data_IF_464241210505
#
_entry.id   IF_464241210505
#
_cell.length_a   1.000
_cell.length_b   1.000
_cell.length_c   1.000
_cell.angle_alpha   90.00
_cell.angle_beta   90.00
_cell.angle_gamma   90.00
#
_symmetry.space_group_name_H-M   'P 1'
#
loop_
_entity.id
_entity.type
_entity.pdbx_description
1 polymer ?
#
# COMPACT_ATOMS: atom_id res chain seq x y z
N UNK A 1 -3.23 -20.87 8.67
CA UNK A 1 -3.03 -19.19 8.83
C UNK A 1 -4.08 -18.70 7.80
N UNK A 2 -5.13 -17.93 7.84
CA UNK A 2 -6.09 -17.59 7.18
C UNK A 2 -5.93 -16.16 6.84
N UNK A 3 -5.20 -15.70 5.57
CA UNK A 3 -5.29 -14.76 4.60
C UNK A 3 -6.02 -14.71 3.56
N UNK A 4 -7.06 -16.05 3.47
CA UNK A 4 -8.23 -15.89 2.23
C UNK A 4 -9.17 -14.66 1.98
N UNK A 5 -9.01 -13.84 3.15
CA UNK A 5 -9.35 -12.77 3.16
C UNK A 5 -9.13 -11.24 2.38
N UNK A 6 -7.79 -11.76 1.89
CA UNK A 6 -6.97 -10.45 1.14
C UNK A 6 -6.46 -11.23 0.08
N UNK A 7 -7.94 -10.24 -0.91
CA UNK A 7 -8.02 -10.74 -2.70
C UNK A 7 -6.54 -10.66 -3.05
N UNK A 8 -5.27 -10.15 -2.51
CA UNK A 8 -4.03 -9.74 -3.13
C UNK A 8 -3.55 -11.11 -3.27
N UNK A 9 -3.83 -12.00 -2.63
CA UNK A 9 -3.45 -13.77 -2.47
C UNK A 9 -4.42 -14.40 -2.35
N UNK A 10 -5.80 -14.25 -2.95
CA UNK A 10 -6.66 -14.98 -3.63
C UNK A 10 -6.61 -15.86 -4.67
N UNK A 11 -7.54 -16.59 -4.47
CA UNK A 11 -7.34 -17.30 -6.18
C UNK A 11 -8.17 -17.26 -6.87
N UNK A 12 -7.82 -16.91 -8.26
CA UNK A 12 -8.53 -16.26 -8.87
C UNK A 12 -10.39 -16.84 -9.26
N UNK A 13 -11.36 -16.18 -9.21
CA UNK A 13 -12.31 -16.81 -8.97
C UNK A 13 -13.33 -15.49 -8.74
N UNK A 14 -14.92 -16.11 -8.46
CA UNK A 14 -16.13 -15.39 -8.49
C UNK A 14 -15.97 -14.36 -7.21
N UNK A 15 -15.45 -15.23 -6.30
CA UNK A 15 -14.81 -14.40 -4.92
C UNK A 15 -13.70 -13.40 -5.22
N UNK A 16 -12.87 -13.55 -5.77
CA UNK A 16 -12.12 -12.56 -5.64
C UNK A 16 -12.48 -11.41 -6.99
N UNK A 17 -13.32 -11.43 -7.82
CA UNK A 17 -13.61 -10.21 -8.61
C UNK A 17 -15.07 -10.02 -7.73
N UNK A 18 -15.67 -10.82 -7.02
CA UNK A 18 -16.61 -9.59 -6.04
C UNK A 18 -15.71 -8.81 -4.78
N UNK A 19 -14.61 -9.22 -4.28
CA UNK A 19 -13.64 -8.28 -3.60
C UNK A 19 -12.99 -7.41 -4.68
N UNK A 20 -12.32 -7.37 -5.04
CA UNK A 20 -11.78 -6.68 -6.51
C UNK A 20 -13.09 -5.33 -7.14
N UNK A 21 -14.05 -5.41 -7.07
CA UNK A 21 -14.95 -4.85 -7.85
C UNK A 21 -15.93 -3.92 -6.77
N UNK A 22 -15.89 -4.36 -5.31
CA UNK A 22 -16.03 -3.61 -4.20
C UNK A 22 -15.33 -2.51 -4.11
N UNK A 23 -13.67 -3.29 -3.57
CA UNK A 23 -12.42 -2.51 -3.51
C UNK A 23 -12.47 -1.22 -4.31
N UNK A 24 -12.45 -1.22 -5.80
CA UNK A 24 -12.39 -0.67 -6.96
C UNK A 24 -13.39 0.10 -7.05
N UNK A 25 -14.54 0.37 -6.46
CA UNK A 25 -15.61 1.33 -6.31
C UNK A 25 -15.40 2.61 -5.43
N UNK A 26 -14.26 2.63 -4.64
CA UNK A 26 -14.51 3.23 -3.54
C UNK A 26 -12.90 3.81 -3.81
N UNK A 27 -11.68 3.35 -4.55
CA UNK A 27 -10.33 3.28 -4.55
C UNK A 27 -10.00 3.72 -6.05
N UNK A 28 -11.12 3.90 -6.98
CA UNK A 28 -10.52 4.61 -8.58
C UNK A 28 -10.64 6.06 -8.29
N UNK A 29 -10.01 6.36 -9.51
CA UNK A 29 -9.60 7.65 -9.79
C UNK A 29 -10.56 8.40 -10.23
N UNK A 30 -12.09 8.38 -10.01
CA UNK A 30 -12.62 9.39 -9.77
C UNK A 30 -13.15 9.33 -8.34
N UNK A 31 -13.58 8.90 -7.13
CA UNK A 31 -13.93 8.41 -6.17
C UNK A 31 -12.67 9.18 -4.92
N UNK A 32 -11.02 8.86 -5.46
CA UNK A 32 -9.91 9.21 -4.51
C UNK A 32 -9.82 10.85 -4.21
N UNK A 33 -10.31 12.08 -5.23
CA UNK A 33 -10.96 13.35 -5.04
C UNK A 33 -11.80 13.43 -4.03
N UNK A 34 -12.51 12.55 -3.49
CA UNK A 34 -13.60 12.91 -2.28
C UNK A 34 -12.47 12.76 -0.90
N UNK A 35 -11.23 11.87 -0.95
CA UNK A 35 -10.35 11.65 -0.16
C UNK A 35 -9.29 13.09 0.48
N UNK A 36 -9.01 13.81 -1.06
CA UNK A 36 -7.79 14.63 -0.96
C UNK A 36 -8.08 15.58 0.14
N UNK A 37 -8.94 16.03 0.46
CA UNK A 37 -9.01 16.71 1.94
C UNK A 37 -8.50 16.28 2.99
N UNK A 38 -8.58 15.01 3.13
CA UNK A 38 -7.94 14.04 4.36
C UNK A 38 -6.28 14.04 4.00
N UNK A 39 -6.02 13.67 2.92
CA UNK A 39 -4.22 14.21 2.58
C UNK A 39 -3.64 15.46 2.64
N UNK A 40 -4.60 16.72 3.07
CA UNK A 40 -4.10 17.65 3.06
C UNK A 40 -4.25 18.07 4.19
N UNK A 41 -5.09 17.53 5.40
CA UNK A 41 -4.97 17.75 6.53
C UNK A 41 -4.14 17.40 7.13
N UNK A 42 -3.98 15.88 6.53
CA UNK A 42 -2.61 15.27 7.25
C UNK A 42 -1.74 15.66 6.81
N UNK A 43 -1.54 16.00 5.89
CA UNK A 43 -0.14 16.89 5.14
C UNK A 43 0.17 17.53 5.84
N UNK A 44 -0.94 18.63 6.37
CA UNK A 44 -0.68 19.83 6.89
C UNK A 44 -0.27 19.52 8.80
N UNK A 45 -0.95 18.65 9.11
CA UNK A 45 -0.46 18.30 10.26
C UNK A 45 1.07 17.49 10.48
N UNK A 46 1.40 16.97 9.61
CA UNK A 46 3.10 16.34 9.22
C UNK A 46 3.94 17.12 9.15
N UNK A 47 3.80 18.25 8.06
CA UNK A 47 5.01 19.55 8.01
C UNK A 47 4.83 20.21 9.51
N UNK A 48 3.64 20.77 10.21
CA UNK A 48 3.47 21.46 11.70
C UNK A 48 4.47 20.26 12.25
N UNK A 49 4.53 19.33 12.64
CA UNK A 49 5.27 18.67 13.33
C UNK A 49 6.73 18.55 13.14
N UNK A 50 6.88 18.20 11.64
CA UNK A 50 8.66 18.32 11.07
C UNK A 50 8.94 19.93 11.27
N UNK A 51 8.41 20.97 11.49
CA UNK A 51 9.11 22.26 11.60
C UNK A 51 9.49 22.49 13.34
N UNK A 52 8.25 21.68 13.84
CA UNK A 52 8.39 21.82 15.28
C UNK A 52 9.57 20.51 15.78
N UNK A 53 9.74 19.89 15.55
CA UNK A 53 10.53 19.07 16.07
C UNK A 53 11.32 17.95 14.95
N UNK A 54 12.48 19.00 14.55
CA UNK A 54 12.95 18.72 13.59
C UNK A 54 14.39 17.26 13.31
N UNK A 55 14.70 17.27 14.42
CA UNK A 55 15.46 16.06 14.91
C UNK A 55 14.48 14.98 14.64
N UNK A 56 13.48 14.56 15.37
CA UNK A 56 12.79 13.91 15.62
C UNK A 56 11.91 12.87 14.21
N UNK A 57 12.32 13.48 13.23
CA UNK A 57 11.47 12.76 12.03
C UNK A 57 12.68 11.91 11.68
N UNK A 58 13.45 11.22 12.32
CA UNK A 58 14.40 9.97 11.98
C UNK A 58 14.57 9.49 13.44
N UNK A 59 15.19 10.32 14.21
CA UNK A 59 15.59 9.70 15.71
C UNK A 59 14.94 8.76 16.50
N UNK A 60 13.95 8.52 16.33
CA UNK A 60 12.94 7.53 17.03
C UNK A 60 13.24 6.23 16.13
N UNK A 61 13.92 6.11 15.07
CA UNK A 61 14.23 4.54 14.29
C UNK A 61 14.08 3.54 14.69
N UNK A 62 15.07 4.05 16.13
CA UNK A 62 15.84 2.27 16.64
C UNK A 62 14.66 2.71 18.01
N UNK A 63 13.94 0.83 18.02
CA UNK A 63 12.97 0.28 18.85
C UNK A 63 11.78 0.67 19.77
N UNK A 64 11.60 1.75 19.51
CA UNK A 64 9.69 1.96 19.91
C UNK A 64 9.30 3.56 19.17
N UNK A 65 9.09 3.31 17.49
CA UNK A 65 9.05 4.57 17.26
C UNK A 65 7.86 5.01 16.56
N UNK A 66 6.78 3.99 17.18
CA UNK A 66 5.08 4.06 16.80
C UNK A 66 4.20 5.03 16.92
N UNK A 67 4.73 6.23 16.58
CA UNK A 67 4.13 7.34 16.21
C UNK A 67 4.47 8.73 15.24
N UNK A 68 5.13 8.29 14.29
CA UNK A 68 5.18 9.07 13.57
C UNK A 68 6.11 9.31 11.81
N UNK A 69 5.27 8.04 11.29
CA UNK A 69 5.06 7.89 10.13
C UNK A 69 3.16 8.43 9.73
N UNK A 70 2.68 8.61 11.06
CA UNK A 70 1.18 8.96 11.17
C UNK A 70 0.37 9.30 10.45
N UNK A 71 1.27 9.89 9.21
CA UNK A 71 0.40 10.79 7.54
C UNK A 71 -0.08 9.12 7.41
N UNK A 72 0.69 9.02 6.25
CA UNK A 72 -0.50 7.93 4.87
C UNK A 72 -1.18 6.65 6.06
N UNK A 73 -0.52 6.10 7.36
CA UNK A 73 -1.15 5.21 8.69
C UNK A 73 -2.69 5.77 8.78
N UNK A 74 -2.55 7.28 9.30
CA UNK A 74 -3.94 7.79 9.70
C UNK A 74 -4.61 8.18 8.32
N UNK A 75 -4.59 8.55 7.54
CA UNK A 75 -5.05 9.08 6.23
C UNK A 75 -6.02 8.05 5.66
N UNK A 76 -5.17 6.45 5.65
CA UNK A 76 -5.52 5.02 4.95
C UNK A 76 -7.01 4.70 6.03
N UNK A 77 -6.53 5.10 7.42
CA UNK A 77 -7.65 4.64 8.37
C UNK A 77 -8.84 5.36 8.28
N UNK A 78 -8.89 6.88 8.11
CA UNK A 78 -9.67 7.71 7.70
C UNK A 78 -10.41 7.76 7.06
N UNK A 79 -10.21 7.33 5.45
CA UNK A 79 -10.38 6.37 4.21
C UNK A 79 -11.24 5.15 4.28
N UNK A 80 -10.58 3.93 5.11
CA UNK A 80 -11.05 3.06 5.14
C UNK A 80 -11.86 2.69 6.34
N UNK A 81 -11.75 3.80 7.50
CA UNK A 81 -12.98 3.18 8.51
C UNK A 81 -13.69 4.18 8.93
N UNK A 82 -12.99 5.48 8.30
CA UNK A 82 -13.97 6.78 9.38
C UNK A 82 -13.20 7.51 10.11
N UNK A 83 -12.06 6.63 10.89
CA UNK A 83 -11.47 6.73 12.12
C UNK A 83 -10.65 7.82 12.25
N UNK A 84 -11.14 9.18 13.09
CA UNK A 84 -10.33 10.58 12.77
C UNK A 84 -9.38 10.54 14.14
N UNK A 85 -9.50 9.75 14.99
CA UNK A 85 -8.72 9.76 16.43
C UNK A 85 -7.24 8.96 16.17
N UNK A 86 -6.02 9.64 16.24
CA UNK A 86 -5.09 9.28 15.91
C UNK A 86 -4.50 8.38 17.26
N UNK A 87 -5.14 8.12 18.48
CA UNK A 87 -4.40 7.27 19.23
C UNK A 87 -4.96 5.96 18.66
N UNK A 88 -6.22 5.80 18.13
CA UNK A 88 -7.06 4.74 17.83
C UNK A 88 -6.61 4.15 16.65
N UNK A 89 -6.07 4.75 15.71
CA UNK A 89 -5.52 4.14 14.81
C UNK A 89 -3.95 3.69 14.83
N UNK A 90 -3.00 4.75 15.73
CA UNK A 90 -1.78 4.43 16.33
C UNK A 90 -2.11 2.82 16.93
N UNK A 91 -2.94 2.25 17.36
CA UNK A 91 -3.09 1.40 17.80
C UNK A 91 -3.44 -0.35 17.17
N UNK A 92 -4.27 0.07 16.19
CA UNK A 92 -4.64 -0.10 14.68
C UNK A 92 -3.37 -0.33 13.64
N UNK A 93 -3.27 0.22 13.71
CA UNK A 93 -1.42 0.41 12.37
C UNK A 93 -0.40 -0.11 12.93
N UNK A 94 -0.28 -0.58 14.60
CA UNK A 94 0.78 -1.49 14.68
C UNK A 94 0.66 -3.07 14.44
N UNK A 95 -0.80 -3.75 14.43
CA UNK A 95 -1.49 -4.60 14.30
C UNK A 95 -1.35 -5.21 12.42
N UNK A 96 -1.26 -4.44 11.92
CA UNK A 96 -1.21 -4.16 10.50
C UNK A 96 0.30 -4.70 10.29
N UNK A 97 1.48 -3.43 10.59
CA UNK A 97 2.72 -3.79 10.62
C UNK A 97 3.49 -5.64 10.75
N UNK A 98 2.55 -6.10 12.65
CA UNK A 98 3.00 -7.08 12.66
C UNK A 98 2.22 -8.05 11.93
N UNK A 99 1.48 -7.69 11.25
CA UNK A 99 0.27 -8.95 10.30
C UNK A 99 1.43 -9.12 8.96
N UNK A 100 1.91 -7.99 8.31
CA UNK A 100 2.73 -7.78 7.49
C UNK A 100 3.46 -8.27 7.23
N UNK A 101 4.51 -8.45 8.08
CA UNK A 101 5.92 -8.86 8.97
C UNK A 101 6.22 -9.88 8.52
N UNK A 102 4.51 -10.22 9.47
CA UNK A 102 4.82 -11.86 9.52
C UNK A 102 4.50 -12.50 8.50
N UNK A 103 3.87 -12.30 7.67
CA UNK A 103 3.24 -12.97 6.37
C UNK A 103 4.44 -12.71 5.33
N UNK A 104 5.02 -11.35 5.36
CA UNK A 104 6.58 -11.46 4.69
C UNK A 104 7.49 -12.63 5.42
N UNK A 105 7.90 -12.84 6.83
CA UNK A 105 8.55 -13.61 7.13
C UNK A 105 7.81 -14.96 6.91
N UNK A 106 6.43 -15.12 6.62
CA UNK A 106 5.75 -16.43 6.34
C UNK A 106 6.31 -16.95 5.12
N UNK A 107 6.41 -16.09 3.78
CA UNK A 107 5.94 -16.31 2.63
C UNK A 107 7.77 -16.23 1.99
N UNK A 108 8.73 -15.82 3.40
CA UNK A 108 9.98 -16.62 2.27
C UNK A 108 10.43 -18.03 2.07
N UNK A 109 10.67 -18.40 0.54
CA UNK A 109 10.57 -19.40 0.72
C UNK A 109 12.01 -20.62 1.36
N UNK A 110 11.59 -21.49 2.15
CA UNK A 110 12.80 -22.62 2.83
C UNK A 110 12.38 -21.82 4.33
N UNK A 111 11.51 -21.04 4.90
CA UNK A 111 11.73 -20.36 5.99
C UNK A 111 10.70 -20.55 6.94
N UNK A 112 9.65 -21.61 6.66
CA UNK A 112 8.64 -22.46 6.78
C UNK A 112 8.67 -23.98 6.59
N UNK A 113 9.40 -24.85 6.90
CA UNK A 113 9.58 -26.32 6.05
C UNK A 113 8.17 -26.66 6.04
N UNK A 114 7.19 -26.31 6.44
CA UNK A 114 5.81 -27.09 6.19
C UNK A 114 5.35 -26.24 4.96
N UNK A 115 6.03 -24.99 4.40
CA UNK A 115 5.25 -24.80 3.30
C UNK A 115 5.82 -25.47 2.02
N UNK A 116 6.91 -26.38 2.08
CA UNK A 116 7.69 -27.26 1.03
C UNK A 116 7.30 -28.61 2.06
N UNK A 117 6.91 -29.22 2.74
CA UNK A 117 6.47 -30.58 3.11
C UNK A 117 5.27 -30.18 4.16
N UNK A 118 4.06 -30.35 3.52
CA UNK A 118 2.80 -30.20 4.15
C UNK A 118 2.37 -30.96 5.05
N UNK A 119 3.14 -32.37 4.64
CA UNK A 119 2.98 -33.61 5.93
C UNK A 119 3.28 -33.03 7.19
N UNK A 120 4.60 -31.91 7.11
CA UNK A 120 4.35 -31.25 8.58
C UNK A 120 3.46 -30.61 9.57
N UNK A 121 2.27 -30.72 8.66
CA UNK A 121 1.15 -29.95 9.65
C UNK A 121 0.54 -30.35 10.58
N UNK A 122 1.02 -32.10 10.34
CA UNK A 122 0.50 -33.16 11.25
C UNK A 122 1.62 -33.21 12.64
N UNK A 123 2.99 -32.71 12.23
CA UNK A 123 3.40 -32.65 13.86
C UNK A 123 3.17 -32.23 15.17
N UNK A 124 3.31 -33.02 16.30
CA UNK A 124 2.78 -32.56 17.58
C UNK A 124 3.18 -30.93 17.85
N UNK A 125 2.32 -29.98 18.34
CA UNK A 125 2.92 -28.67 18.89
C UNK A 125 3.85 -28.54 20.10
N UNK A 126 4.22 -29.93 20.55
CA UNK A 126 5.43 -30.03 21.39
C UNK A 126 6.86 -30.38 20.52
N UNK A 127 6.56 -31.03 19.44
CA UNK A 127 8.16 -31.72 18.63
C UNK A 127 9.10 -30.30 18.30
N UNK A 128 10.64 -30.73 18.67
CA UNK A 128 11.18 -30.02 18.42
C UNK A 128 11.60 -29.53 16.78
N UNK A 129 11.15 -28.23 16.75
CA UNK A 129 11.53 -27.55 15.31
C UNK A 129 9.36 -27.56 14.84
N UNK A 130 8.35 -27.83 15.66
CA UNK A 130 7.33 -27.35 15.60
C UNK A 130 6.57 -25.96 15.93
N UNK A 131 8.34 -25.17 16.17
CA UNK A 131 7.71 -23.89 16.53
C UNK A 131 6.72 -23.08 15.51
N UNK A 132 7.27 -22.66 14.49
CA UNK A 132 6.52 -22.42 13.35
C UNK A 132 4.46 -22.75 13.95
N UNK A 133 4.17 -23.45 14.35
CA UNK A 133 2.90 -23.52 15.06
C UNK A 133 2.46 -22.53 15.90
N UNK A 134 3.64 -22.35 16.97
CA UNK A 134 3.53 -21.11 17.61
C UNK A 134 3.58 -19.84 16.60
N UNK A 135 4.48 -19.48 16.11
CA UNK A 135 4.31 -18.61 14.84
C UNK A 135 2.88 -17.86 14.53
N UNK A 136 2.43 -19.14 13.64
CA UNK A 136 1.38 -18.88 12.64
C UNK A 136 0.34 -18.93 13.65
N UNK A 137 0.03 -19.46 15.10
CA UNK A 137 -1.19 -19.15 16.03
C UNK A 137 -0.97 -17.46 16.29
N UNK A 138 0.37 -16.80 17.05
CA UNK A 138 0.02 -15.75 17.42
C UNK A 138 -0.28 -14.88 15.56
N UNK A 139 0.11 -14.75 14.77
CA UNK A 139 -0.17 -14.58 13.39
C UNK A 139 -1.69 -14.44 12.96
N UNK A 140 -2.36 -15.53 13.38
CA UNK A 140 -3.78 -15.74 13.30
C UNK A 140 -4.54 -15.08 13.70
N UNK A 141 -4.19 -14.49 15.48
CA UNK A 141 -4.43 -13.73 16.46
C UNK A 141 -4.61 -12.62 15.87
N UNK A 142 -3.53 -12.00 15.39
CA UNK A 142 -3.43 -10.53 14.96
C UNK A 142 -3.61 -10.44 13.51
N UNK A 143 -4.00 -11.42 12.85
CA UNK A 143 -4.82 -11.31 11.65
C UNK A 143 -6.44 -11.25 11.93
N UNK A 144 -6.84 -11.66 12.82
CA UNK A 144 -8.09 -11.49 12.90
C UNK A 144 -8.72 -10.11 14.32
N UNK A 145 -7.62 -9.75 14.61
CA UNK A 145 -7.95 -8.31 15.48
C UNK A 145 -7.80 -7.58 14.29
N UNK A 146 -7.26 -7.75 13.36
CA UNK A 146 -6.44 -6.20 12.47
C UNK A 146 -7.92 -6.30 11.52
N UNK A 147 -8.64 -7.39 10.93
CA UNK A 147 -9.64 -7.62 10.61
C UNK A 147 -11.26 -7.31 10.79
N UNK A 148 -10.93 -7.93 11.97
CA UNK A 148 -12.49 -7.71 12.25
C UNK A 148 -12.51 -6.30 13.33
N UNK A 149 -11.98 -6.29 14.33
CA UNK A 149 -11.57 -4.81 15.45
C UNK A 149 -11.84 -3.83 14.74
N UNK A 150 -11.37 -3.11 13.64
CA UNK A 150 -11.75 -2.16 13.09
C UNK A 150 -13.57 -2.35 12.27
N UNK A 151 -13.33 -3.18 12.06
CA UNK A 151 -14.78 -3.32 11.14
C UNK A 151 -15.90 -3.08 12.07
N UNK A 152 -15.96 -4.32 13.52
CA UNK A 152 -17.00 -3.83 14.39
C UNK A 152 -16.70 -2.70 15.01
N UNK A 153 -16.27 -2.18 15.18
CA UNK A 153 -16.12 -0.72 15.57
C UNK A 153 -16.45 0.70 14.28
N UNK A 154 -16.35 -0.02 13.35
CA UNK A 154 -16.63 1.18 12.37
C UNK A 154 -18.30 1.24 12.50
N UNK A 155 -18.88 -0.46 12.31
CA UNK A 155 -20.02 -0.71 12.62
C UNK A 155 -21.42 -0.21 13.29
N UNK A 156 -20.16 -0.16 14.76
CA UNK A 156 -20.61 0.52 15.86
C UNK A 156 -20.97 2.21 16.37
N UNK A 157 -19.84 2.32 15.48
CA UNK A 157 -19.46 4.26 15.13
C UNK A 157 -20.90 4.71 14.14
N UNK A 158 -21.07 3.45 13.58
CA UNK A 158 -22.11 3.67 12.19
C UNK A 158 -24.11 3.81 12.78
N UNK A 159 -23.93 2.84 13.66
CA UNK A 159 -25.25 2.63 14.14
C UNK A 159 -25.11 3.78 15.42
N UNK A 160 -24.66 4.26 15.61
CA UNK A 160 -24.48 5.38 16.88
C UNK A 160 -24.76 6.60 16.16
N UNK A 161 -24.67 6.51 15.05
CA UNK A 161 -24.76 7.87 14.29
C UNK A 161 -23.37 8.82 14.43
N UNK A 162 -22.43 8.19 14.81
CA UNK A 162 -21.29 8.38 14.36
C UNK A 162 -20.25 8.48 13.43
N UNK A 163 -20.15 10.03 12.79
CA UNK A 163 -19.38 9.97 11.73
C UNK A 163 -18.08 10.52 11.67
N UNK A 164 -17.32 10.16 10.75
CA UNK A 164 -15.74 11.05 10.50
C UNK A 164 -15.83 12.12 9.93
N UNK A 165 -15.12 13.03 9.72
CA UNK A 165 -15.12 14.33 9.33
C UNK A 165 -15.22 14.37 7.19
N UNK A 166 -15.02 13.16 6.88
CA UNK A 166 -15.09 12.61 5.65
C UNK A 166 -16.07 11.25 5.14
N UNK A 167 -16.45 11.59 3.84
CA UNK A 167 -16.98 9.92 3.99
C UNK A 167 -15.86 8.63 3.90
N UNK A 168 -15.89 7.38 4.54
CA UNK A 168 -15.17 6.45 4.42
C UNK A 168 -16.02 4.99 3.78
N UNK A 169 -15.09 4.49 3.16
CA UNK A 169 -15.35 2.79 2.30
C UNK A 169 -16.35 1.95 3.31
N UNK A 170 -15.78 2.03 4.49
CA UNK A 170 -17.02 1.12 5.82
C UNK A 170 -17.99 1.61 5.78
N UNK A 171 -18.14 3.17 6.27
CA UNK A 171 -19.77 3.40 6.44
C UNK A 171 -20.40 3.51 5.16
N UNK A 172 -19.51 3.53 3.95
CA UNK A 172 -20.59 3.49 2.90
C UNK A 172 -21.16 1.82 2.29
N UNK A 173 -20.54 0.73 2.98
CA UNK A 173 -20.20 -0.69 2.89
C UNK A 173 -21.06 -0.70 3.89
N UNK A 174 -21.33 -0.53 5.07
CA UNK A 174 -22.44 -0.78 6.21
C UNK A 174 -23.43 -0.43 6.08
N UNK A 175 -23.39 0.96 4.90
CA UNK A 175 -25.02 1.24 4.76
C UNK A 175 -25.93 0.82 3.57
N UNK A 176 -25.12 -0.05 3.05
CA UNK A 176 -25.58 -0.75 1.75
C UNK A 176 -25.93 -2.20 1.76
N UNK A 177 -25.47 -2.58 3.32
CA UNK A 177 -25.85 -3.99 3.46
C UNK A 177 -27.14 -4.46 3.82
N UNK A 178 -27.49 -5.53 3.40
CA UNK A 178 -28.57 -6.07 3.07
C UNK A 178 -29.21 -6.23 4.77
N UNK A 179 -30.58 -6.34 4.91
CA UNK A 179 -31.66 -5.83 6.00
C UNK A 179 -31.29 -7.35 6.50
N UNK A 180 -31.31 -6.94 8.22
CA UNK A 180 -30.99 -8.33 9.15
C UNK A 180 -32.18 -9.71 9.24
N UNK A 181 -31.87 -10.90 8.52
CA UNK A 181 -31.93 -12.13 7.87
C UNK A 181 -31.74 -12.56 6.57
N UNK A 182 -30.98 -11.32 5.77
CA UNK A 182 -31.27 -11.44 4.53
C UNK A 182 -30.31 -12.58 4.35
N UNK A 183 -30.32 -14.06 3.30
CA UNK A 183 -29.31 -14.71 2.88
C UNK A 183 -28.06 -14.33 2.77
N UNK A 184 -27.73 -13.20 2.02
CA UNK A 184 -26.73 -12.50 1.52
C UNK A 184 -25.59 -11.94 2.39
N UNK A 185 -26.55 -11.19 3.14
CA UNK A 185 -25.93 -10.26 4.21
C UNK A 185 -24.59 -10.83 4.56
N UNK A 186 -24.14 -12.16 5.08
CA UNK A 186 -23.27 -13.03 5.68
C UNK A 186 -22.01 -12.85 4.80
N UNK A 187 -22.35 -13.06 3.66
CA UNK A 187 -21.06 -12.55 2.22
C UNK A 187 -20.63 -11.65 2.25
N UNK A 188 -21.73 -10.53 1.73
CA UNK A 188 -21.31 -9.58 1.70
C UNK A 188 -20.56 -8.32 2.63
N UNK A 189 -21.25 -8.73 4.13
CA UNK A 189 -20.28 -7.89 5.11
C UNK A 189 -19.33 -8.84 5.50
N UNK A 190 -18.67 -9.89 5.06
CA UNK A 190 -17.58 -10.68 4.79
C UNK A 190 -16.63 -9.50 3.61
N UNK A 191 -17.21 -9.75 2.40
CA UNK A 191 -16.40 -8.58 1.69
C UNK A 191 -16.41 -7.19 2.12
N UNK A 192 -17.44 -6.78 2.71
CA UNK A 192 -16.72 -4.98 3.12
C UNK A 192 -15.77 -4.92 4.25
N UNK A 193 -16.05 -6.29 5.16
CA UNK A 193 -15.03 -5.88 5.88
C UNK A 193 -13.56 -6.56 5.26
N UNK A 194 -13.58 -7.08 4.48
CA UNK A 194 -12.10 -8.08 3.88
C UNK A 194 -11.42 -6.99 2.96
N UNK A 195 -12.32 -6.24 2.17
CA UNK A 195 -12.41 -4.85 1.36
C UNK A 195 -11.32 -3.76 1.96
N UNK A 196 -11.98 -3.46 3.41
CA UNK A 196 -11.77 -2.44 4.11
C UNK A 196 -10.48 -2.80 4.97
N UNK A 197 -9.85 -4.03 5.28
CA UNK A 197 -8.89 -4.19 5.53
C UNK A 197 -7.66 -4.64 4.87
N UNK A 198 -8.23 -4.79 3.80
CA UNK A 198 -6.96 -4.59 2.49
C UNK A 198 -6.93 -3.66 2.12
N UNK A 199 -7.46 -2.70 2.14
CA UNK A 199 -7.34 -0.78 1.99
C UNK A 199 -6.15 -0.34 2.90
N UNK A 200 -6.30 -0.96 4.12
CA UNK A 200 -5.27 -0.58 5.72
C UNK A 200 -4.30 -1.08 5.22
N UNK A 201 -4.18 -2.11 5.48
CA UNK A 201 -2.86 -3.36 5.41
C UNK A 201 -1.79 -3.45 4.15
N UNK A 202 -2.79 -3.08 3.09
CA UNK A 202 -1.81 -2.88 1.71
C UNK A 202 -1.62 -1.52 1.86
N UNK A 203 -2.48 -0.36 1.59
CA UNK A 203 -2.49 0.84 1.15
C UNK A 203 -1.45 1.39 2.20
N UNK A 204 -1.29 0.96 3.98
CA UNK A 204 -0.19 2.22 4.98
C UNK A 204 1.28 1.62 4.74
N UNK A 205 1.89 0.34 4.09
CA UNK A 205 2.97 -0.12 4.60
C UNK A 205 3.91 0.75 2.89
N UNK A 206 3.08 -0.02 1.80
CA UNK A 206 3.76 0.72 0.93
C UNK A 206 3.49 1.89 0.23
N UNK A 207 2.93 2.97 0.97
CA UNK A 207 3.04 4.31 0.92
C UNK A 207 3.88 5.19 1.67
N UNK A 208 4.23 4.24 2.77
CA UNK A 208 5.20 4.67 3.86
C UNK A 208 6.61 4.54 3.26
N UNK A 209 6.81 2.91 3.11
CA UNK A 209 8.21 3.11 2.63
C UNK A 209 8.47 3.73 1.35
N UNK A 210 7.84 4.31 0.23
CA UNK A 210 7.77 5.10 -0.80
C UNK A 210 8.21 6.46 -0.15
N UNK A 211 7.29 6.85 0.88
CA UNK A 211 7.67 8.43 1.59
C UNK A 211 9.03 8.66 2.51
N UNK A 212 9.38 7.39 3.05
CA UNK A 212 11.27 7.60 3.49
C UNK A 212 11.95 7.17 2.50
N UNK A 213 11.72 6.68 1.54
CA UNK A 213 12.44 6.45 0.21
C UNK A 213 12.73 7.93 -0.56
N UNK A 214 11.79 8.80 -0.46
CA UNK A 214 11.63 9.96 -0.77
C UNK A 214 12.52 10.86 -0.07
N UNK A 215 11.94 10.80 1.05
CA UNK A 215 12.92 11.36 2.09
C UNK A 215 14.51 11.18 2.43
N UNK A 216 14.86 10.13 1.82
CA UNK A 216 16.10 9.63 1.87
C UNK A 216 16.75 10.73 0.27
N UNK A 217 16.35 10.02 -0.66
CA UNK A 217 16.44 10.73 -1.86
C UNK A 217 16.71 12.12 -2.26
N UNK A 218 15.62 12.65 -1.76
CA UNK A 218 15.83 14.25 -1.60
C UNK A 218 16.91 14.66 -0.15
N UNK A 219 17.11 13.93 0.76
CA UNK A 219 18.46 15.04 1.24
C UNK A 219 19.77 14.09 0.98
N UNK A 220 19.74 13.31 -0.20
CA UNK A 220 21.07 12.70 -0.72
C UNK A 220 21.47 13.08 -1.72
N UNK A 221 20.01 13.60 -2.91
CA UNK A 221 20.53 14.42 -3.93
C UNK A 221 20.19 15.98 -3.57
N UNK A 222 20.92 17.18 -2.86
CA UNK A 222 20.31 17.85 -2.56
C UNK A 222 20.05 19.22 -4.18
N UNK A 223 21.18 18.65 -5.30
CA UNK A 223 20.42 18.98 -6.20
C UNK A 223 18.90 18.95 -6.71
N UNK A 224 18.71 17.96 -6.87
CA UNK A 224 17.03 17.33 -7.50
C UNK A 224 16.63 17.99 -6.53
N UNK A 225 16.57 17.93 -4.93
CA UNK A 225 15.93 19.32 -4.13
C UNK A 225 15.57 20.45 -4.61
N UNK A 226 16.92 20.82 -4.87
CA UNK A 226 16.65 22.75 -5.20
C UNK A 226 16.16 22.39 -6.82
N UNK A 227 16.27 22.12 -7.89
CA UNK A 227 15.37 22.21 -9.11
C UNK A 227 14.13 21.86 -8.86
N UNK A 228 13.68 20.67 -7.63
CA UNK A 228 12.13 20.46 -7.27
C UNK A 228 11.40 22.01 -6.73
N UNK A 229 12.32 22.43 -6.00
CA UNK A 229 11.66 23.57 -4.95
C UNK A 229 11.86 24.77 -6.33
N UNK A 230 12.51 25.34 -6.92
CA UNK A 230 12.32 26.09 -8.44
C UNK A 230 11.29 26.04 -8.72
N UNK A 231 10.86 24.90 -8.94
CA UNK A 231 9.62 24.25 -10.15
C UNK A 231 8.43 24.45 -9.09
N UNK A 232 8.39 23.86 -7.89
CA UNK A 232 6.97 24.48 -7.00
C UNK A 232 6.74 25.99 -6.94
N UNK A 233 8.23 26.92 -6.24
CA UNK A 233 7.88 28.22 -6.65
C UNK A 233 7.60 28.92 -7.43
N UNK A 234 8.04 28.69 -8.93
CA UNK A 234 7.25 29.11 -9.88
C UNK A 234 5.89 29.02 -10.30
N UNK A 235 5.57 27.44 -10.23
CA UNK A 235 4.03 27.17 -10.10
C UNK A 235 3.28 27.53 -9.42
N UNK A 236 3.84 27.21 -7.48
CA UNK A 236 2.70 27.84 -6.38
C UNK A 236 2.79 29.00 -6.16
N UNK A 237 3.80 29.67 -6.19
CA UNK A 237 4.33 31.29 -5.42
C UNK A 237 4.40 31.03 -3.73
N UNK A 238 4.81 31.60 -3.19
CA UNK A 238 5.02 31.94 -1.72
C UNK A 238 3.49 31.93 -0.72
N UNK A 239 2.72 32.30 -1.37
CA UNK A 239 1.37 32.56 -0.73
C UNK A 239 0.56 31.97 -0.40
N UNK A 240 0.44 30.16 -0.76
CA UNK A 240 -0.47 29.41 -0.78
C UNK A 240 0.72 27.91 -0.53
N UNK A 241 0.23 26.53 -0.16
CA UNK A 241 0.65 25.29 -0.11
C UNK A 241 0.16 24.75 -1.77
N UNK A 242 0.75 23.88 -2.01
CA UNK A 242 0.81 23.25 -3.62
C UNK A 242 -0.43 21.97 -3.18
N UNK A 243 -1.34 22.06 -4.24
CA UNK A 243 -2.32 21.23 -4.30
C UNK A 243 -2.32 20.33 -5.29
N UNK A 244 -3.44 19.48 -5.41
CA UNK A 244 -3.21 18.30 -6.22
C UNK A 244 -3.35 18.53 -7.82
N UNK A 245 -4.24 19.88 -8.03
CA UNK A 245 -4.29 20.54 -9.39
C UNK A 245 -3.16 20.78 -9.71
N UNK A 246 -2.18 20.90 -8.97
CA UNK A 246 -0.75 21.85 -9.41
C UNK A 246 -0.26 20.50 -10.03
N UNK A 247 -0.31 19.32 -10.07
CA UNK A 247 0.76 18.12 -10.57
C UNK A 247 0.92 18.37 -11.71
N UNK A 248 -0.28 18.32 -12.66
CA UNK A 248 0.05 18.78 -14.15
C UNK A 248 0.93 19.77 -14.60
N UNK A 249 1.09 20.70 -13.76
CA UNK A 249 2.20 22.28 -13.73
C UNK A 249 3.66 22.18 -13.29
N UNK A 250 3.94 20.86 -12.79
CA UNK A 250 4.95 20.23 -12.03
C UNK A 250 5.68 19.12 -12.20
N UNK A 251 6.47 19.27 -13.88
CA UNK A 251 6.44 17.52 -14.63
C UNK A 251 7.93 17.34 -13.71
N UNK A 252 8.76 18.17 -13.31
CA UNK A 252 9.79 17.85 -12.45
C UNK A 252 10.12 16.69 -11.29
N UNK A 253 8.77 17.66 -10.49
CA UNK A 253 8.42 16.92 -9.12
C UNK A 253 7.75 15.51 -9.54
N UNK A 254 6.99 15.50 -10.68
CA UNK A 254 6.40 14.11 -11.40
C UNK A 254 7.29 13.22 -11.56
N UNK A 255 8.66 13.68 -12.45
CA UNK A 255 9.42 12.94 -12.81
C UNK A 255 10.29 12.57 -11.57
N UNK A 256 10.55 13.09 -10.08
CA UNK A 256 11.07 12.37 -8.97
C UNK A 256 10.44 11.25 -8.68
N UNK A 257 9.25 11.29 -8.28
CA UNK A 257 7.87 10.19 -7.87
C UNK A 257 8.51 9.32 -8.50
N UNK A 258 8.22 9.05 -10.24
CA UNK A 258 8.77 8.42 -11.33
C UNK A 258 10.18 7.34 -10.94
N UNK A 259 11.08 8.47 -11.01
CA UNK A 259 12.00 7.86 -10.51
C UNK A 259 12.27 7.36 -9.38
N UNK A 260 11.96 7.97 -7.69
CA UNK A 260 12.26 6.87 -6.85
C UNK A 260 11.06 5.90 -6.79
N UNK A 261 9.91 5.41 -7.49
CA UNK A 261 8.91 4.23 -7.61
C UNK A 261 10.12 3.30 -8.36
N UNK A 262 10.97 3.24 -9.41
CA UNK A 262 11.83 2.89 -10.19
C UNK A 262 13.04 2.46 -8.72
N UNK A 263 13.77 3.46 -8.64
CA UNK A 263 14.93 2.89 -8.11
C UNK A 263 14.65 2.30 -6.55
N UNK A 264 14.16 2.70 -5.73
CA UNK A 264 13.78 2.07 -4.38
C UNK A 264 12.61 0.80 -4.47
N UNK A 265 11.43 0.45 -5.99
CA UNK A 265 11.07 -0.52 -6.27
C UNK A 265 10.33 -1.51 -4.78
N UNK A 266 9.66 -0.61 -4.12
CA UNK A 266 8.68 -1.40 -2.82
C UNK A 266 8.59 -3.11 -3.09
N UNK A 267 8.06 -3.48 -3.98
CA UNK A 267 7.51 -4.88 -4.15
C UNK A 267 8.50 -5.86 -5.18
N UNK A 268 10.09 -5.81 -4.79
CA UNK A 268 10.60 -6.28 -5.79
C UNK A 268 10.87 -7.80 -6.62
N UNK A 269 10.01 -8.66 -6.14
CA UNK A 269 9.63 -9.48 -6.99
C UNK A 269 7.90 -9.82 -7.15
N UNK A 270 6.96 -8.87 -6.96
CA UNK A 270 5.48 -8.31 -7.34
C UNK A 270 5.20 -9.53 -6.15
N UNK A 271 3.79 -10.00 -6.56
CA UNK A 271 3.18 -10.82 -5.32
C UNK A 271 3.39 -11.89 -6.42
N UNK A 272 3.25 -13.30 -5.82
CA UNK A 272 3.33 -14.53 -6.64
C UNK A 272 1.91 -14.87 -7.42
N UNK A 273 2.69 -14.94 -8.42
CA UNK A 273 1.30 -15.59 -9.13
C UNK A 273 1.58 -17.15 -9.30
N UNK A 274 0.00 -17.59 -9.86
CA UNK A 274 0.47 -19.18 -10.23
C UNK A 274 -0.63 -19.60 -11.57
N UNK A 275 -0.05 -20.44 -12.21
CA UNK A 275 -0.69 -20.39 -13.67
C UNK A 275 -2.22 -21.56 -13.06
N UNK A 276 -3.33 -21.68 -13.40
CA UNK A 276 -4.30 -22.21 -13.44
C UNK A 276 -4.76 -23.45 -14.49
N UNK A 277 -3.49 -23.65 -15.24
CA UNK A 277 -3.80 -24.92 -16.48
C UNK A 277 -1.87 -24.48 -16.82
N UNK A 278 -1.97 -25.85 -17.03
CA UNK A 278 -0.15 -26.21 -18.55
C UNK A 278 -0.35 -24.94 -19.13
N UNK A 279 0.99 -24.64 -18.84
CA UNK A 279 0.83 -23.20 -19.82
C UNK A 279 2.72 -23.56 -20.71
N UNK A 280 2.80 -22.61 -21.93
CA UNK A 280 4.25 -22.43 -22.31
C UNK A 280 4.63 -21.40 -22.79
N UNK A 281 6.05 -20.83 -22.14
CA UNK A 281 6.32 -19.42 -21.99
C UNK A 281 7.92 -19.59 -22.75
N UNK A 282 8.38 -19.08 -24.15
CA UNK A 282 9.44 -19.20 -24.70
C UNK A 282 10.06 -20.44 -25.08
N UNK A 283 9.33 -21.52 -25.31
CA UNK A 283 9.66 -22.88 -25.82
C UNK A 283 9.73 -23.38 -24.60
N UNK A 284 9.73 -23.00 -23.10
CA UNK A 284 10.02 -23.93 -21.39
C UNK A 284 8.31 -24.41 -21.27
N UNK A 285 8.33 -25.01 -21.24
CA UNK A 285 6.84 -26.20 -20.53
C UNK A 285 6.38 -25.40 -18.78
N UNK A 286 5.41 -24.99 -18.39
CA UNK A 286 5.24 -24.66 -17.20
C UNK A 286 4.21 -25.59 -16.55
N UNK A 287 4.07 -26.52 -15.59
CA UNK A 287 3.49 -27.19 -15.21
C UNK A 287 1.93 -26.25 -14.61
N UNK A 288 1.13 -26.66 -14.85
CA UNK A 288 -0.31 -26.05 -13.60
C UNK A 288 -0.15 -26.37 -11.91
N UNK A 289 0.00 -24.81 -11.45
CA UNK A 289 0.06 -24.69 -10.47
C UNK A 289 1.73 -24.44 -10.03
N UNK A 290 2.72 -23.86 -10.83
CA UNK A 290 3.80 -23.26 -10.80
C UNK A 290 3.36 -21.85 -9.76
N UNK A 291 4.50 -21.60 -9.33
CA UNK A 291 4.55 -20.44 -8.48
C UNK A 291 5.61 -19.30 -9.13
N UNK A 292 4.97 -18.13 -9.95
CA UNK A 292 5.87 -17.69 -10.70
C UNK A 292 5.69 -16.31 -10.05
N UNK A 293 7.05 -15.36 -9.97
CA UNK A 293 7.69 -14.55 -9.38
C UNK A 293 7.43 -13.02 -10.82
N UNK A 294 7.49 -12.36 -10.59
CA UNK A 294 7.87 -10.97 -11.46
C UNK A 294 9.05 -10.13 -10.55
N UNK A 295 10.14 -10.39 -11.65
CA UNK A 295 11.22 -9.83 -11.12
C UNK A 295 11.51 -7.77 -11.56
N UNK A 296 10.55 -7.41 -10.58
CA UNK A 296 10.29 -5.87 -11.10
C UNK A 296 11.29 -5.11 -10.95
N UNK A 297 11.92 -5.51 -9.77
CA UNK A 297 13.32 -4.88 -9.86
C UNK A 297 14.31 -5.24 -11.06
N UNK A 298 14.49 -6.18 -10.96
CA UNK A 298 15.39 -6.54 -12.68
C UNK A 298 14.98 -5.98 -13.90
N UNK A 299 13.45 -5.47 -14.30
CA UNK A 299 12.91 -4.90 -15.20
C UNK A 299 13.24 -3.47 -14.67
N UNK A 300 12.83 -2.82 -13.67
CA UNK A 300 13.37 -1.55 -13.52
C UNK A 300 14.24 -1.21 -13.22
N UNK A 301 15.57 -2.22 -13.20
CA UNK A 301 17.20 -1.90 -13.70
C UNK A 301 17.72 -2.40 -14.37
N UNK A 302 17.31 -2.74 -15.96
CA UNK A 302 17.41 -3.56 -16.35
C UNK A 302 18.37 -2.01 -17.26
N UNK A 303 19.53 -2.33 -17.77
CA UNK A 303 20.48 -1.14 -18.44
C UNK A 303 20.20 -1.03 -19.59
N UNK A 304 19.50 -2.15 -20.62
CA UNK A 304 19.23 -2.20 -22.04
C UNK A 304 18.29 -1.32 -21.97
N UNK A 305 17.00 -1.31 -20.77
CA UNK A 305 15.99 -0.30 -21.12
C UNK A 305 16.01 1.29 -20.18
N UNK A 306 17.04 1.17 -18.76
CA UNK A 306 17.34 2.47 -18.48
C UNK A 306 18.51 2.57 -18.16
N UNK A 307 19.28 3.75 -18.98
CA UNK A 307 20.43 4.14 -18.93
C UNK A 307 21.08 5.09 -17.47
N UNK A 308 22.26 3.78 -16.82
CA UNK A 308 22.70 4.20 -15.58
C UNK A 308 21.56 3.69 -15.01
N UNK A 309 21.05 2.58 -14.77
CA UNK A 309 20.02 1.99 -13.87
C UNK A 309 20.07 2.22 -12.22
N UNK A 310 21.14 2.07 -11.85
CA UNK A 310 21.86 2.40 -10.18
C UNK A 310 22.00 3.87 -10.23
N UNK A 311 21.90 4.37 -10.95
CA UNK A 311 21.98 6.21 -10.62
C UNK A 311 20.17 6.65 -10.69
N UNK A 312 20.45 7.89 -9.23
CA UNK A 312 18.91 8.23 -9.36
C UNK A 312 18.62 9.48 -10.26
N UNK A 313 17.95 9.38 -11.00
CA UNK A 313 18.35 10.39 -12.90
C UNK A 313 16.64 10.56 -12.54
N UNK A 314 15.95 11.42 -12.11
CA UNK A 314 14.84 12.52 -12.52
C UNK A 314 13.97 12.76 -13.82
N UNK A 315 15.36 13.46 -15.06
CA UNK A 315 15.40 13.97 -15.85
C UNK A 315 15.57 12.72 -17.21
N UNK A 316 15.44 11.42 -16.57
CA UNK A 316 15.19 10.01 -17.25
C UNK A 316 13.90 10.36 -17.76
N UNK A 317 12.91 11.14 -16.93
CA UNK A 317 11.66 11.71 -17.21
C UNK A 317 10.84 12.30 -18.20
N UNK A 318 12.06 13.08 -18.15
CA UNK A 318 11.75 14.61 -18.82
C UNK A 318 12.50 14.96 -20.18
N UNK A 319 11.43 15.29 -21.07
CA UNK A 319 11.65 15.66 -22.42
C UNK A 319 11.57 17.61 -22.76
N UNK A 320 11.97 18.04 -23.44
CA UNK A 320 11.39 19.49 -23.46
C UNK A 320 10.96 19.70 -22.42
N UNK A 321 11.35 19.61 -20.98
CA UNK A 321 10.60 19.96 -20.02
C UNK A 321 9.33 19.64 -19.39
N UNK A 322 8.93 18.52 -19.93
CA UNK A 322 7.78 18.01 -19.71
C UNK A 322 7.62 16.35 -19.48
N UNK A 323 6.63 15.37 -18.73
CA UNK A 323 7.01 14.14 -19.22
C UNK A 323 7.15 13.42 -20.40
N UNK A 324 8.26 12.82 -20.67
CA UNK A 324 8.39 11.62 -21.65
C UNK A 324 7.65 10.65 -21.72
N UNK A 325 6.34 10.38 -22.82
CA UNK A 325 5.75 9.29 -22.60
C UNK A 325 6.26 8.28 -23.38
N UNK A 326 7.33 8.73 -23.69
CA UNK A 326 8.54 7.28 -24.28
C UNK A 326 9.24 6.49 -23.51
N UNK A 327 9.30 6.60 -22.29
CA UNK A 327 10.18 6.19 -21.41
C UNK A 327 9.25 5.50 -20.50
N UNK A 328 10.09 3.96 -20.78
CA UNK A 328 8.40 2.96 -19.93
C UNK A 328 8.54 3.58 -18.94
N UNK A 329 6.83 3.45 -18.81
CA UNK A 329 6.17 3.55 -17.06
C UNK A 329 6.56 2.50 -15.95
N UNK A 330 7.97 3.62 -14.99
CA UNK A 330 7.98 2.76 -13.91
C UNK A 330 6.78 2.24 -12.70
N UNK A 331 5.97 2.93 -13.29
CA UNK A 331 4.75 2.39 -12.14
C UNK A 331 3.87 0.99 -12.84
N UNK A 332 3.99 0.85 -14.11
CA UNK A 332 3.66 -0.95 -14.71
C UNK A 332 4.33 -1.53 -14.03
N UNK A 333 5.61 -1.61 -14.29
CA UNK A 333 5.99 -2.60 -12.96
C UNK A 333 5.66 -2.10 -11.03
N UNK A 334 5.58 -1.30 -11.18
CA UNK A 334 5.87 -0.58 -9.36
C UNK A 334 4.22 -1.62 -9.00
N UNK A 335 3.09 -1.15 -9.94
CA UNK A 335 2.03 -1.43 -9.61
C UNK A 335 1.81 -2.69 -10.39
N UNK A 336 2.02 -3.52 -10.90
CA UNK A 336 2.17 -4.58 -11.83
C UNK A 336 0.94 -4.45 -13.00
N UNK A 337 0.91 -5.42 -13.73
CA UNK A 337 0.11 -5.39 -14.97
C UNK A 337 -1.18 -6.61 -15.03
N UNK A 338 -2.13 -6.70 -16.15
CA UNK A 338 -3.16 -7.36 -16.74
C UNK A 338 -4.20 -7.58 -15.27
N UNK A 339 -4.91 -8.58 -15.24
CA UNK A 339 -6.34 -8.97 -14.01
C UNK A 339 -5.60 -8.72 -12.67
N UNK A 340 -4.04 -8.27 -11.89
CA UNK A 340 -3.83 -8.11 -11.20
C UNK A 340 -3.54 -6.82 -10.37
N UNK A 341 -3.45 -5.77 -11.06
CA UNK A 341 -2.36 -4.56 -11.50
C UNK A 341 -3.55 -3.86 -10.06
N UNK A 342 -2.48 -3.50 -9.34
CA UNK A 342 -2.80 -2.70 -8.13
C UNK A 342 -3.35 -1.21 -8.58
N UNK A 343 -4.06 -0.54 -7.79
CA UNK A 343 -4.58 0.62 -7.78
C UNK A 343 -3.76 1.73 -7.45
N UNK A 344 -3.94 2.57 -8.46
CA UNK A 344 -2.72 3.47 -8.22
C UNK A 344 -2.83 4.77 -7.68
N UNK A 345 -3.73 5.89 -7.49
CA UNK A 345 -4.24 6.80 -7.23
C UNK A 345 -3.63 7.21 -5.50
N UNK A 346 -4.25 6.32 -4.86
CA UNK A 346 -3.66 6.55 -3.27
C UNK A 346 -2.44 7.37 -3.50
N UNK A 347 -1.04 6.14 -3.60
CA UNK A 347 -0.13 6.20 -3.70
C UNK A 347 0.82 7.42 -3.83
N UNK A 348 0.21 8.32 -5.46
CA UNK A 348 0.57 8.94 -6.24
C UNK A 348 -0.01 10.57 -5.27
N UNK A 349 -0.88 10.62 -4.99
CA UNK A 349 -1.68 12.53 -4.02
C UNK A 349 -0.65 12.39 -2.80
N UNK A 350 -0.45 11.01 -1.80
CA UNK A 350 0.77 11.12 -0.69
C UNK A 350 2.09 11.61 -1.23
N UNK A 351 2.77 10.80 -2.53
CA UNK A 351 3.91 11.07 -2.38
C UNK A 351 4.42 12.69 -2.92
N UNK A 352 2.90 13.16 -3.70
CA UNK A 352 2.94 14.59 -4.29
C UNK A 352 3.18 15.52 -2.70
N UNK A 353 2.12 15.34 -1.81
CA UNK A 353 1.92 15.37 -0.31
C UNK A 353 3.21 16.10 -0.15
N UNK A 354 4.48 15.00 -0.05
CA UNK A 354 5.67 15.30 0.60
C UNK A 354 6.68 16.34 -0.14
N UNK A 355 6.08 16.43 -1.38
CA UNK A 355 7.01 17.20 -1.86
C UNK A 355 6.51 18.82 -1.86
N UNK A 356 5.21 18.85 -1.03
CA UNK A 356 4.69 19.95 -1.19
C UNK A 356 4.54 20.48 0.29
#
# INVERSE_FOLDING_TARGET
MDFAWNFGVMPYGIRWRQHRRAFHQYLNHAVVKLYHPIMHEETRSFLRKVKSQPDDIFEHLDSHAYQKISLFGTEIMRVAYGFDDIRRNGALIRNAEALVLGFLEAAVPGRLLVNMFPFLRHVPSWFPGAGFKRFLRKLSRISFRTLYQPFEEAKNDFANGKKGSYPSMAASLIDKLPEDGDVNRVEQESIARNVCGVAYVAGAETTVSLGLALLYVLASYPDVQSKAQVQIDSVVGPNRLPAVTDIQDLPYVHAIVKEVSRWFTVVPLGVAHSNSEDDEYDGFFIPKGTIIFQNNWAIMHNPDVFDKPFEFIPERYLKDGQIDPSVPDAETAAFGHGRRYALREVGWTNTYGILS
#
